data_IF_773058432128
#
_entry.id   IF_773058432128
#
_cell.length_a   1.000
_cell.length_b   1.000
_cell.length_c   1.000
_cell.angle_alpha   90.00
_cell.angle_beta   90.00
_cell.angle_gamma   90.00
#
_symmetry.space_group_name_H-M   'P 1'
#
loop_
_entity.id
_entity.type
_entity.pdbx_description
1 polymer ?
#
# COMPACT_ATOMS: atom_id res chain seq x y z
N UNK A 1 9.59 0.03 13.78
CA UNK A 1 9.25 -0.96 15.49
C UNK A 1 10.64 -2.14 15.48
N UNK A 2 11.65 -1.90 15.08
CA UNK A 2 12.97 -2.80 15.41
C UNK A 2 13.41 -2.42 16.42
N UNK A 3 12.86 -1.59 17.16
CA UNK A 3 14.04 -0.48 18.28
C UNK A 3 12.70 -0.41 19.30
N UNK A 4 13.06 -1.16 20.87
CA UNK A 4 12.67 -1.43 21.81
C UNK A 4 11.85 0.12 22.31
N UNK A 5 12.28 1.36 21.89
CA UNK A 5 12.31 2.11 22.44
C UNK A 5 10.57 2.39 21.34
N UNK A 6 10.90 2.22 20.04
CA UNK A 6 9.72 2.62 19.62
C UNK A 6 8.48 1.47 20.46
N UNK A 7 8.69 0.75 20.40
CA UNK A 7 7.41 0.04 21.25
C UNK A 7 6.72 0.68 22.85
N UNK A 8 7.62 1.12 23.56
CA UNK A 8 7.15 1.61 24.65
C UNK A 8 6.66 2.91 24.29
N UNK A 9 6.88 4.08 23.27
CA UNK A 9 6.20 5.21 22.48
C UNK A 9 4.67 4.24 21.54
N UNK A 10 4.90 3.58 20.96
CA UNK A 10 3.78 3.27 20.82
C UNK A 10 2.89 2.20 21.63
N UNK A 11 3.03 2.34 23.16
CA UNK A 11 2.29 1.82 24.37
C UNK A 11 1.53 2.83 25.22
N UNK A 12 2.32 4.20 25.24
CA UNK A 12 2.13 5.52 25.81
C UNK A 12 0.33 6.02 24.80
N UNK A 13 -0.16 6.33 25.51
CA UNK A 13 -1.56 7.32 24.82
C UNK A 13 -0.32 8.51 23.99
N UNK A 14 -1.30 8.91 22.89
CA UNK A 14 -0.67 10.40 22.35
C UNK A 14 -2.09 10.96 21.41
N UNK A 15 -2.19 12.31 21.95
CA UNK A 15 -3.16 13.30 21.92
C UNK A 15 -4.27 12.75 23.03
N UNK A 16 -5.14 12.66 21.85
CA UNK A 16 -6.81 12.00 22.62
C UNK A 16 -6.63 10.23 22.01
N UNK A 17 -5.78 9.83 21.24
CA UNK A 17 -5.34 8.36 20.97
C UNK A 17 -5.22 7.67 22.34
N UNK A 18 -5.68 6.46 22.72
CA UNK A 18 -5.44 5.42 23.53
C UNK A 18 -4.15 4.70 23.07
N UNK A 19 -3.28 4.04 24.45
CA UNK A 19 -2.21 3.04 23.84
C UNK A 19 -2.05 2.59 22.36
N UNK A 20 -1.45 1.97 21.72
CA UNK A 20 -1.78 0.80 21.24
C UNK A 20 -2.12 -0.27 22.06
N UNK A 21 -2.73 -1.52 21.21
CA UNK A 21 -2.51 -2.49 22.05
C UNK A 21 -2.08 -3.65 22.28
N UNK A 22 -0.84 -3.49 22.95
CA UNK A 22 0.16 -4.04 23.39
C UNK A 22 0.68 -4.67 24.21
N UNK A 23 0.41 -6.36 24.43
CA UNK A 23 0.38 -6.28 26.06
C UNK A 23 1.89 -6.89 26.70
N UNK A 24 2.55 -6.87 25.74
CA UNK A 24 3.76 -7.66 26.12
C UNK A 24 4.48 -6.68 27.02
N UNK A 25 5.49 -7.28 28.13
CA UNK A 25 6.56 -6.49 28.88
C UNK A 25 7.05 -5.89 28.45
N UNK A 26 7.65 -5.10 29.30
CA UNK A 26 9.05 -4.92 27.94
C UNK A 26 10.62 -5.51 28.29
N UNK A 27 10.68 -6.56 28.84
CA UNK A 27 11.30 -7.67 29.27
C UNK A 27 11.17 -8.48 28.16
N UNK A 28 10.11 -9.14 27.49
CA UNK A 28 9.89 -9.19 26.20
C UNK A 28 10.24 -8.38 24.62
N UNK A 29 10.56 -7.19 24.68
CA UNK A 29 10.92 -6.70 23.66
C UNK A 29 12.07 -5.72 23.24
N UNK A 30 12.78 -5.76 24.35
CA UNK A 30 14.24 -5.44 24.66
C UNK A 30 15.17 -5.58 23.34
N UNK A 31 16.01 -4.88 23.51
CA UNK A 31 17.15 -5.48 22.54
C UNK A 31 17.42 -7.04 23.07
N UNK A 32 17.74 -7.94 22.03
CA UNK A 32 18.48 -9.32 22.21
C UNK A 32 17.46 -10.54 22.84
N UNK A 33 16.01 -9.75 23.06
CA UNK A 33 15.20 -10.58 23.29
C UNK A 33 14.30 -10.44 22.07
N UNK A 34 13.39 -11.61 21.31
CA UNK A 34 12.31 -11.48 20.21
C UNK A 34 13.31 -10.62 19.28
N UNK A 35 13.99 -10.85 18.86
CA UNK A 35 14.37 -10.00 17.73
C UNK A 35 13.88 -10.67 16.42
N UNK A 36 14.14 -11.88 16.61
CA UNK A 36 13.39 -12.62 15.65
C UNK A 36 12.71 -13.85 16.04
N UNK A 37 11.58 -14.39 15.63
CA UNK A 37 11.26 -16.38 16.20
C UNK A 37 11.24 -17.06 14.49
N UNK A 38 11.88 -17.99 15.30
CA UNK A 38 11.65 -18.97 13.51
C UNK A 38 10.30 -19.28 13.60
N UNK A 39 10.13 -19.53 11.99
CA UNK A 39 8.66 -20.33 11.64
C UNK A 39 9.22 -21.87 11.09
N UNK A 40 8.45 -22.96 12.16
CA UNK A 40 8.49 -24.00 11.69
C UNK A 40 7.01 -25.05 11.47
N UNK A 41 7.01 -24.91 9.79
CA UNK A 41 5.83 -25.14 9.70
C UNK A 41 5.25 -26.61 10.14
N UNK A 42 6.71 -27.53 9.68
CA UNK A 42 6.98 -29.02 10.23
C UNK A 42 6.21 -29.49 11.63
N UNK A 43 6.10 -28.35 12.06
CA UNK A 43 5.70 -28.62 13.71
C UNK A 43 4.24 -29.48 13.59
N UNK A 44 3.27 -28.63 13.02
CA UNK A 44 2.13 -28.77 12.57
C UNK A 44 1.54 -30.21 12.72
N UNK A 45 2.14 -31.00 11.93
CA UNK A 45 1.86 -32.54 11.75
C UNK A 45 1.40 -32.98 13.44
N UNK A 46 2.43 -32.95 14.56
CA UNK A 46 2.48 -32.99 15.45
C UNK A 46 1.86 -32.44 16.31
N UNK A 47 1.24 -31.02 16.14
CA UNK A 47 0.32 -30.36 16.60
C UNK A 47 -1.10 -31.35 16.29
N UNK A 48 -1.63 -31.23 15.59
CA UNK A 48 -2.77 -32.20 14.65
C UNK A 48 -2.83 -33.34 15.22
N UNK A 49 -2.00 -34.15 15.52
CA UNK A 49 -1.59 -35.85 15.95
C UNK A 49 -2.19 -35.10 17.57
N UNK A 50 -1.56 -34.27 18.11
CA UNK A 50 -1.85 -34.24 19.77
C UNK A 50 -3.49 -33.39 20.08
N UNK A 51 -3.52 -33.08 19.16
CA UNK A 51 -5.31 -32.31 19.75
C UNK A 51 -6.18 -33.72 19.05
N UNK A 52 -6.07 -34.33 18.12
CA UNK A 52 -6.49 -35.62 17.57
C UNK A 52 -6.31 -36.76 18.66
N UNK A 53 -5.09 -36.85 19.55
CA UNK A 53 -4.91 -38.42 20.40
C UNK A 53 -5.57 -37.70 21.73
N UNK A 54 -4.94 -36.63 22.26
CA UNK A 54 -5.15 -36.10 23.89
C UNK A 54 -6.17 -34.56 23.44
N UNK A 55 -7.03 -34.36 23.24
CA UNK A 55 -7.88 -33.09 22.90
C UNK A 55 -8.11 -32.56 24.20
N UNK A 56 -8.06 -32.66 25.78
CA UNK A 56 -8.20 -32.18 26.62
C UNK A 56 -6.85 -31.53 27.02
N UNK A 57 -5.63 -32.23 27.28
CA UNK A 57 -4.49 -31.64 27.30
C UNK A 57 -3.47 -30.72 26.19
N UNK A 58 -4.17 -31.25 24.79
CA UNK A 58 -3.77 -30.06 23.79
C UNK A 58 -4.40 -28.87 23.99
N UNK A 59 -5.72 -28.63 24.16
CA UNK A 59 -6.16 -27.18 24.93
C UNK A 59 -5.95 -26.72 25.91
N UNK A 60 -5.23 -27.55 27.11
CA UNK A 60 -5.07 -26.76 28.39
C UNK A 60 -3.52 -26.25 28.08
N UNK A 61 -2.51 -26.86 26.94
CA UNK A 61 -1.39 -26.39 26.37
C UNK A 61 -1.23 -25.19 25.28
N UNK A 62 -2.24 -25.25 24.67
CA UNK A 62 -2.08 -24.68 23.36
C UNK A 62 -3.51 -23.75 22.95
N UNK A 63 -4.34 -23.56 24.17
CA UNK A 63 -5.70 -22.94 23.55
C UNK A 63 -6.70 -24.23 22.73
N UNK A 64 -8.11 -23.47 22.35
CA UNK A 64 -8.82 -24.29 21.63
C UNK A 64 -8.70 -24.63 20.22
N UNK A 65 -8.20 -23.96 19.81
CA UNK A 65 -7.30 -23.25 18.17
C UNK A 65 -5.79 -23.42 18.46
N UNK A 66 -4.54 -23.74 18.07
CA UNK A 66 -3.74 -23.89 18.17
C UNK A 66 -2.95 -22.65 16.79
N UNK A 67 -3.78 -22.48 15.91
CA UNK A 67 -3.46 -21.60 14.36
C UNK A 67 -4.08 -20.77 15.13
N UNK A 68 -4.64 -20.21 15.97
CA UNK A 68 -5.64 -18.84 16.53
C UNK A 68 -4.22 -17.67 16.97
N UNK A 69 -4.29 -16.82 16.17
CA UNK A 69 -2.86 -15.82 16.33
C UNK A 69 -2.93 -15.54 17.96
N UNK A 70 -3.77 -15.11 18.63
CA UNK A 70 -4.21 -15.00 20.59
C UNK A 70 -3.20 -16.37 20.80
N UNK A 71 -3.37 -17.80 20.65
CA UNK A 71 -2.72 -18.76 20.96
C UNK A 71 -1.36 -18.63 20.43
N UNK A 72 -0.66 -18.51 19.19
CA UNK A 72 0.52 -18.87 18.45
C UNK A 72 1.05 -17.69 19.94
N UNK A 73 0.64 -16.33 19.74
CA UNK A 73 1.46 -15.01 20.59
C UNK A 73 1.80 -15.63 22.07
N UNK A 74 0.37 -16.05 22.77
CA UNK A 74 0.86 -16.66 24.05
C UNK A 74 1.63 -17.66 24.60
N UNK A 75 1.16 -18.77 23.78
CA UNK A 75 1.98 -20.55 24.07
C UNK A 75 2.87 -20.68 23.58
N UNK A 76 3.28 -20.16 22.27
CA UNK A 76 4.36 -20.05 21.40
C UNK A 76 5.75 -18.79 21.48
N UNK A 77 5.29 -17.73 20.74
CA UNK A 77 6.34 -16.77 20.91
C UNK A 77 6.68 -16.14 22.36
N UNK A 78 5.54 -16.37 23.32
CA UNK A 78 5.99 -15.61 24.44
C UNK A 78 6.50 -16.82 25.21
N UNK A 79 6.48 -17.96 25.25
CA UNK A 79 7.16 -19.10 25.61
C UNK A 79 8.35 -18.43 26.03
N UNK A 80 8.61 -19.26 27.53
CA UNK A 80 10.11 -19.37 28.21
C UNK A 80 10.87 -20.66 27.93
N UNK A 81 10.04 -21.73 27.03
CA UNK A 81 10.63 -22.92 26.85
C UNK A 81 11.46 -23.00 25.68
N UNK A 82 12.61 -23.07 25.26
CA UNK A 82 12.89 -22.77 23.97
C UNK A 82 12.44 -23.51 23.01
N UNK A 83 12.04 -24.76 23.38
CA UNK A 83 11.64 -25.55 22.80
C UNK A 83 10.01 -25.46 22.26
N UNK A 84 8.98 -24.37 22.88
CA UNK A 84 7.89 -24.06 22.29
C UNK A 84 8.13 -22.42 21.69
N UNK A 85 9.10 -22.01 21.44
CA UNK A 85 9.80 -20.33 21.11
C UNK A 85 9.35 -20.36 19.78
N UNK A 86 9.24 -20.63 18.92
CA UNK A 86 8.72 -20.95 17.60
C UNK A 86 7.53 -19.97 17.24
N UNK A 87 7.09 -20.41 15.84
CA UNK A 87 5.92 -20.57 14.88
C UNK A 87 5.72 -21.48 14.89
N UNK A 88 5.01 -22.21 14.89
CA UNK A 88 4.63 -23.79 14.87
C UNK A 88 3.83 -23.92 13.26
N UNK A 89 3.87 -22.91 12.72
CA UNK A 89 2.23 -23.32 11.63
C UNK A 89 3.09 -21.46 10.19
N UNK A 90 2.58 -21.76 9.15
CA UNK A 90 2.77 -21.17 7.90
C UNK A 90 1.34 -19.86 8.01
N UNK A 91 0.80 -20.87 9.02
CA UNK A 91 -1.15 -20.57 8.50
C UNK A 91 -1.55 -20.34 9.81
N UNK A 92 -1.95 -18.88 9.92
CA UNK A 92 -2.56 -18.13 11.47
C UNK A 92 -3.88 -18.00 10.70
N UNK A 93 -4.72 -18.13 11.57
CA UNK A 93 -6.16 -17.98 11.96
C UNK A 93 -6.52 -16.48 12.86
N UNK A 94 -7.30 -15.37 12.94
CA UNK A 94 -7.93 -14.39 13.32
C UNK A 94 -9.60 -14.50 13.52
N UNK A 95 -9.86 -15.24 14.44
CA UNK A 95 -11.51 -15.15 14.96
C UNK A 95 -11.78 -13.46 14.73
N UNK A 96 -12.77 -13.67 14.39
CA UNK A 96 -13.44 -12.36 14.17
C UNK A 96 -14.82 -12.18 14.79
N UNK A 97 -14.89 -11.02 15.30
CA UNK A 97 -16.07 -10.51 16.36
C UNK A 97 -16.81 -9.73 15.74
N UNK A 98 -17.88 -10.56 15.12
CA UNK A 98 -19.07 -9.96 14.32
C UNK A 98 -19.59 -8.65 14.92
N UNK A 99 -19.82 -8.66 16.07
CA UNK A 99 -20.71 -7.45 16.72
C UNK A 99 -19.91 -6.20 16.63
N UNK A 100 -18.40 -6.30 16.72
CA UNK A 100 -17.22 -5.02 16.82
C UNK A 100 -17.42 -4.60 15.29
N UNK A 101 -17.18 -5.58 14.91
CA UNK A 101 -16.70 -5.57 13.73
C UNK A 101 -18.42 -4.93 12.76
N UNK A 102 -19.31 -5.11 13.15
CA UNK A 102 -20.55 -4.14 12.79
C UNK A 102 -20.93 -2.42 13.12
N UNK A 103 -20.01 -2.95 14.42
CA UNK A 103 -19.91 -1.31 15.33
C UNK A 103 -18.54 -0.59 14.70
N UNK A 104 -17.56 -1.15 14.28
CA UNK A 104 -16.15 -0.21 13.69
C UNK A 104 -16.54 0.72 12.51
N UNK A 105 -17.58 0.52 11.99
CA UNK A 105 -17.45 1.63 10.63
C UNK A 105 -16.56 0.93 9.15
N UNK A 106 -16.73 -0.09 9.57
CA UNK A 106 -15.77 -1.31 8.18
C UNK A 106 -16.94 -1.01 7.29
N UNK A 107 -16.42 -0.88 5.86
CA UNK A 107 -17.11 -1.11 4.44
C UNK A 107 -17.76 -2.19 4.50
N UNK A 108 -18.68 -2.77 4.91
CA UNK A 108 -19.16 -4.36 4.29
C UNK A 108 -18.80 -4.43 3.19
N UNK A 109 -18.64 -5.70 2.55
CA UNK A 109 -18.09 -5.86 1.21
C UNK A 109 -18.87 -7.31 0.79
N UNK A 110 -19.74 -7.96 1.88
CA UNK A 110 -20.85 -8.97 1.95
C UNK A 110 -21.61 -9.05 2.58
N UNK A 111 -23.17 -9.67 2.36
CA UNK A 111 -23.35 -9.58 3.83
C UNK A 111 -23.36 -10.16 4.77
N UNK A 112 -22.12 -11.20 4.46
CA UNK A 112 -22.05 -12.33 5.46
C UNK A 112 -20.67 -11.96 6.38
N UNK A 113 -20.10 -11.82 7.81
CA UNK A 113 -19.28 -11.13 8.11
C UNK A 113 -18.63 -12.86 8.42
N UNK A 114 -16.95 -12.95 8.19
CA UNK A 114 -16.01 -14.12 8.40
C UNK A 114 -16.27 -14.45 9.60
N UNK A 115 -16.30 -16.32 10.06
CA UNK A 115 -15.39 -16.09 11.31
C UNK A 115 -14.01 -16.15 11.63
N UNK A 116 -13.89 -16.01 10.49
CA UNK A 116 -11.90 -15.49 10.98
C UNK A 116 -11.45 -14.96 9.44
N UNK A 117 -10.25 -14.60 9.99
CA UNK A 117 -9.18 -14.34 8.73
C UNK A 117 -7.96 -15.22 8.55
N UNK A 118 -7.62 -15.42 7.44
CA UNK A 118 -6.84 -16.51 7.33
C UNK A 118 -5.23 -15.50 6.79
N UNK A 119 -4.07 -16.12 7.53
CA UNK A 119 -3.43 -15.30 7.25
C UNK A 119 -1.83 -16.38 6.66
N UNK A 120 -1.64 -15.87 5.39
CA UNK A 120 0.23 -17.30 5.22
C UNK A 120 1.32 -16.07 5.71
N UNK A 121 2.19 -16.95 6.23
CA UNK A 121 3.84 -16.55 7.23
C UNK A 121 4.28 -17.03 5.66
N UNK A 122 4.76 -15.89 4.44
CA UNK A 122 5.59 -16.37 3.36
C UNK A 122 7.49 -16.49 4.25
N UNK A 123 7.55 -15.93 5.31
CA UNK A 123 9.13 -15.73 5.60
C UNK A 123 9.04 -16.69 6.35
N UNK A 124 10.45 -17.01 6.53
CA UNK A 124 11.50 -18.51 7.60
C UNK A 124 11.47 -17.63 8.86
N UNK A 125 11.61 -16.49 9.54
CA UNK A 125 11.40 -15.97 10.34
C UNK A 125 10.96 -14.33 10.56
N UNK A 126 10.18 -14.14 11.81
CA UNK A 126 9.40 -12.92 11.98
C UNK A 126 9.95 -12.27 13.05
N UNK A 127 10.58 -11.20 12.37
CA UNK A 127 11.31 -10.61 13.80
C UNK A 127 10.14 -9.53 14.41
N UNK A 128 10.84 -8.81 15.41
CA UNK A 128 10.02 -8.04 16.58
C UNK A 128 8.86 -6.96 15.92
N UNK A 129 9.27 -6.74 14.60
CA UNK A 129 8.69 -5.40 13.89
C UNK A 129 7.38 -6.50 13.59
N UNK A 130 7.44 -7.72 13.07
CA UNK A 130 6.17 -8.43 12.74
C UNK A 130 5.34 -8.47 13.74
N UNK A 131 5.86 -9.19 15.05
CA UNK A 131 5.33 -9.70 16.26
C UNK A 131 4.61 -8.59 17.06
N UNK A 132 5.06 -7.54 16.66
CA UNK A 132 4.25 -5.92 17.47
C UNK A 132 3.23 -6.03 16.34
N UNK A 133 2.98 -6.22 15.10
CA UNK A 133 2.01 -6.09 14.00
C UNK A 133 0.72 -7.09 14.53
N UNK A 134 1.59 -7.95 14.63
CA UNK A 134 0.91 -9.42 14.91
C UNK A 134 0.15 -9.19 16.25
N UNK A 135 0.84 -8.76 16.99
CA UNK A 135 -0.03 -8.32 18.77
C UNK A 135 -1.03 -7.81 18.58
N UNK A 136 -0.82 -6.00 17.77
CA UNK A 136 -2.02 -5.06 17.32
C UNK A 136 -3.28 -6.08 16.91
N UNK A 137 -2.79 -6.39 15.90
CA UNK A 137 -4.30 -7.35 15.23
C UNK A 137 -5.10 -8.25 16.53
N UNK A 138 -4.39 -9.02 16.93
CA UNK A 138 -4.57 -10.09 18.29
C UNK A 138 -5.34 -9.62 19.30
N UNK A 139 -5.20 -8.41 19.70
CA UNK A 139 -5.51 -7.43 20.84
C UNK A 139 -6.74 -6.46 19.93
N UNK A 140 -7.17 -5.98 19.12
CA UNK A 140 -7.43 -5.20 18.57
C UNK A 140 -9.18 -5.73 18.41
N UNK A 141 -9.70 -6.68 18.75
CA UNK A 141 -10.50 -7.41 18.55
C UNK A 141 -11.34 -6.85 17.83
N UNK A 142 -11.25 -6.10 16.21
CA UNK A 142 -11.92 -5.07 15.74
C UNK A 142 -12.42 -4.06 16.21
N UNK A 143 -12.45 -3.76 17.67
CA UNK A 143 -12.97 -2.20 17.98
C UNK A 143 -11.84 -0.83 17.46
N UNK A 144 -10.61 -1.21 17.70
CA UNK A 144 -9.53 -0.07 17.35
C UNK A 144 -9.26 -0.95 15.97
N UNK A 145 -9.08 0.60 15.20
CA UNK A 145 -9.04 -0.04 13.60
C UNK A 145 -7.46 -0.13 13.72
N UNK A 146 -7.40 -1.22 12.56
CA UNK A 146 -5.93 -1.02 12.16
C UNK A 146 -5.45 -0.70 11.37
N UNK A 147 -4.92 -0.19 10.60
CA UNK A 147 -4.01 0.56 9.32
C UNK A 147 -2.31 0.51 9.36
N UNK A 148 -2.20 0.27 7.87
CA UNK A 148 -0.66 0.44 7.32
C UNK A 148 -0.96 1.40 6.15
N UNK A 149 0.39 2.11 6.34
CA UNK A 149 0.63 3.71 5.87
C UNK A 149 0.53 3.15 4.18
N UNK A 150 0.00 3.58 3.08
CA UNK A 150 0.03 3.80 1.85
C UNK A 150 1.39 3.44 1.33
N UNK A 151 2.45 3.95 1.81
CA UNK A 151 3.71 4.02 1.25
C UNK A 151 4.86 3.35 2.20
N UNK A 152 4.24 2.07 2.57
CA UNK A 152 5.71 1.48 3.25
C UNK A 152 5.63 -0.42 1.95
N UNK A 153 6.35 -1.06 2.09
CA UNK A 153 7.09 -1.92 1.29
C UNK A 153 5.52 -3.20 1.59
N UNK A 154 5.50 -4.19 0.52
CA UNK A 154 4.77 -5.01 0.48
C UNK A 154 4.88 -5.86 1.36
N UNK A 155 6.53 -6.43 1.99
CA UNK A 155 6.80 -7.13 2.68
C UNK A 155 6.49 -6.48 4.20
N UNK A 156 6.56 -5.87 4.35
CA UNK A 156 5.33 -5.27 6.10
C UNK A 156 4.36 -5.75 5.94
N UNK A 157 3.20 -5.94 5.15
CA UNK A 157 1.69 -6.17 4.90
C UNK A 157 1.19 -7.26 5.92
N UNK A 158 2.27 -8.45 6.06
CA UNK A 158 2.11 -10.03 6.59
C UNK A 158 1.41 -10.11 5.64
N UNK A 159 0.74 -10.09 4.02
CA UNK A 159 0.08 -11.23 3.27
C UNK A 159 -1.71 -10.85 3.65
N UNK A 160 -1.85 -9.64 4.38
CA UNK A 160 -3.03 -9.26 4.86
C UNK A 160 -3.39 -8.30 2.80
N UNK A 161 -2.62 -8.03 2.19
CA UNK A 161 -3.17 -7.41 0.93
C UNK A 161 -4.44 -7.72 0.91
N UNK A 162 -5.05 -8.43 0.65
CA UNK A 162 -6.31 -8.96 0.22
C UNK A 162 -7.68 -8.94 1.40
N UNK A 163 -6.98 -8.17 2.26
CA UNK A 163 -7.85 -7.86 3.71
C UNK A 163 -7.86 -6.05 3.86
N UNK A 164 -7.10 -5.59 3.09
CA UNK A 164 -7.20 -4.22 2.87
C UNK A 164 -7.83 -3.21 2.42
N UNK A 165 -8.69 -2.11 2.75
CA UNK A 165 -10.00 -1.32 2.72
C UNK A 165 -8.81 0.03 2.49
N UNK A 166 -8.60 0.60 1.14
CA UNK A 166 -7.91 2.17 1.59
C UNK A 166 -9.17 3.33 1.66
N UNK A 167 -8.54 4.06 2.37
CA UNK A 167 -9.41 5.32 3.22
C UNK A 167 -9.11 6.47 2.94
N UNK A 168 -7.70 6.66 1.82
CA UNK A 168 -6.60 7.78 1.66
C UNK A 168 -5.83 7.06 1.82
N UNK A 169 -4.33 7.98 3.00
CA UNK A 169 -3.05 7.87 2.04
C UNK A 169 -3.05 6.69 3.51
N UNK A 170 -3.78 5.46 3.59
CA UNK A 170 -3.70 4.18 4.92
C UNK A 170 -4.73 3.49 4.11
N UNK A 171 -4.64 2.11 4.65
CA UNK A 171 -5.37 0.61 4.27
C UNK A 171 -5.94 0.32 5.45
N UNK A 172 -6.73 0.24 5.83
CA UNK A 172 -7.52 -0.55 6.97
C UNK A 172 -7.53 -1.98 6.61
N UNK A 173 -7.22 -2.67 7.62
CA UNK A 173 -7.18 -3.99 8.37
C UNK A 173 -9.13 -4.31 7.86
N UNK A 174 -9.46 -5.87 7.22
CA UNK A 174 -10.52 -5.47 6.77
C UNK A 174 -11.08 -7.05 7.33
N UNK A 175 -11.80 -7.64 7.97
CA UNK A 175 -12.33 -8.76 7.89
C UNK A 175 -12.19 -9.71 6.84
N UNK A 176 -13.00 -9.18 5.83
CA UNK A 176 -13.26 -9.48 4.35
C UNK A 176 -12.31 -9.54 3.45
N UNK A 177 -12.22 -10.75 2.83
CA UNK A 177 -11.87 -10.93 1.34
C UNK A 177 -11.74 -9.75 0.41
N UNK A 178 -10.85 -8.54 -0.11
CA UNK A 178 -11.13 -7.45 -0.51
C UNK A 178 -10.79 -7.71 -2.32
N UNK A 179 -10.49 -9.38 -2.28
CA UNK A 179 -9.45 -9.81 -3.70
C UNK A 179 -8.38 -8.50 -4.35
N UNK A 180 -7.74 -8.46 -3.15
CA UNK A 180 -6.46 -7.22 -3.41
C UNK A 180 -7.30 -5.76 -3.13
N UNK A 181 -6.76 -4.92 -3.79
CA UNK A 181 -6.92 -3.08 -3.14
C UNK A 181 -8.19 -2.96 -3.16
N UNK A 182 -9.19 -2.98 -2.55
CA UNK A 182 -10.76 -1.95 -2.42
C UNK A 182 -10.71 -0.67 -2.15
N UNK A 183 -11.27 0.20 -2.33
CA UNK A 183 -11.43 1.58 -2.39
C UNK A 183 -12.78 2.00 -1.37
N UNK A 184 -12.43 2.27 -0.08
CA UNK A 184 -14.08 2.74 0.44
C UNK A 184 -13.90 4.49 0.27
N UNK A 185 -14.40 4.55 -1.35
CA UNK A 185 -14.83 5.73 -1.91
C UNK A 185 -15.52 6.90 -0.85
N UNK A 186 -16.84 6.27 -0.36
CA UNK A 186 -17.32 7.53 0.43
C UNK A 186 -16.51 8.15 1.55
N UNK A 187 -15.84 7.30 2.73
CA UNK A 187 -15.13 7.50 3.41
C UNK A 187 -13.81 8.35 3.01
N UNK A 188 -13.40 8.13 1.85
CA UNK A 188 -11.63 8.56 0.97
C UNK A 188 -12.58 10.21 0.57
N UNK A 189 -13.86 10.18 -0.21
CA UNK A 189 -14.13 11.33 -0.55
C UNK A 189 -14.17 12.24 0.79
N UNK A 190 -14.82 11.80 2.08
CA UNK A 190 -15.18 12.58 3.27
C UNK A 190 -13.49 12.84 3.34
N UNK A 191 -12.28 12.28 4.00
CA UNK A 191 -11.37 12.73 3.95
C UNK A 191 -10.87 13.41 3.06
N UNK A 192 -10.79 13.27 1.59
CA UNK A 192 -9.65 13.96 1.04
C UNK A 192 -10.38 15.56 0.72
N UNK A 193 -11.76 15.53 0.85
CA UNK A 193 -12.71 16.89 0.64
C UNK A 193 -12.72 17.66 1.68
N UNK A 194 -12.90 16.85 2.86
CA UNK A 194 -13.29 17.71 4.25
C UNK A 194 -12.13 17.98 5.66
N UNK A 195 -11.64 16.58 5.77
CA UNK A 195 -10.60 16.71 6.92
C UNK A 195 -9.33 16.69 6.39
N UNK A 196 -8.59 16.59 5.37
CA UNK A 196 -7.21 16.64 4.96
C UNK A 196 -6.93 18.17 4.82
N UNK A 197 -5.81 18.54 5.29
CA UNK A 197 -5.01 19.72 5.25
C UNK A 197 -3.90 19.81 4.27
N UNK A 198 -4.39 20.48 3.26
CA UNK A 198 -3.15 20.53 2.08
C UNK A 198 -1.86 22.17 1.99
N UNK A 199 -1.96 22.49 3.52
CA UNK A 199 -0.81 23.30 3.98
C UNK A 199 -0.37 24.07 3.35
N UNK A 200 -1.05 24.99 2.55
CA UNK A 200 -1.18 25.87 1.88
C UNK A 200 -0.09 26.07 0.17
N UNK A 201 -0.07 24.21 -0.22
CA UNK A 201 0.67 24.27 -1.25
C UNK A 201 0.64 25.09 -2.40
N UNK A 202 -0.87 25.39 -2.85
CA UNK A 202 -1.31 26.39 -3.78
C UNK A 202 -0.33 27.75 -3.65
N UNK A 203 0.14 27.89 -2.55
CA UNK A 203 0.84 29.52 -2.15
C UNK A 203 1.96 29.62 -3.46
N UNK A 204 2.18 30.44 -4.39
CA UNK A 204 3.35 30.51 -5.51
C UNK A 204 5.01 30.61 -4.40
N UNK A 205 4.69 31.22 -3.29
CA UNK A 205 5.48 31.79 -2.69
C UNK A 205 6.15 30.92 -1.52
N UNK A 206 5.60 29.90 -1.29
CA UNK A 206 5.69 28.76 -0.25
C UNK A 206 7.14 27.90 -1.32
N UNK A 207 8.19 27.55 -0.58
CA UNK A 207 9.24 26.67 -0.97
C UNK A 207 9.11 25.38 -0.03
N UNK A 208 8.86 24.76 -1.30
CA UNK A 208 8.36 23.18 -1.19
C UNK A 208 9.79 22.37 -1.05
N UNK A 209 10.57 21.63 -0.42
CA UNK A 209 11.76 20.56 -0.99
C UNK A 209 11.64 19.72 -1.23
N UNK A 210 12.57 19.16 -1.59
CA UNK A 210 12.92 17.35 -1.96
C UNK A 210 11.44 16.36 -1.64
N UNK A 211 11.45 16.71 -0.45
CA UNK A 211 10.75 15.41 0.48
C UNK A 211 9.46 16.09 0.71
N UNK A 212 9.07 17.28 0.61
CA UNK A 212 7.88 17.51 0.82
C UNK A 212 7.10 17.50 -0.66
N UNK A 213 7.95 18.15 -1.57
CA UNK A 213 7.43 17.73 -3.11
C UNK A 213 6.91 16.31 -2.97
N UNK A 214 7.70 14.99 -3.02
CA UNK A 214 7.75 13.57 -2.41
C UNK A 214 6.32 13.39 -2.21
N UNK A 215 5.91 13.89 -0.98
CA UNK A 215 4.94 13.58 -0.24
C UNK A 215 3.65 14.34 -0.90
N UNK A 216 4.01 15.24 -1.44
CA UNK A 216 2.45 15.82 -2.28
C UNK A 216 2.71 15.17 -3.31
N UNK A 217 3.17 14.73 -3.68
CA UNK A 217 2.89 13.36 -4.75
C UNK A 217 1.91 12.23 -4.33
N UNK A 218 1.90 11.71 -2.81
CA UNK A 218 1.51 10.64 -2.52
C UNK A 218 -0.14 11.13 -2.34
N UNK A 219 -0.28 12.44 -1.67
CA UNK A 219 -1.42 13.32 -1.71
C UNK A 219 -1.86 13.19 -3.00
N UNK A 220 -1.35 13.77 -3.81
CA UNK A 220 -2.05 13.78 -5.36
C UNK A 220 -2.79 12.42 -5.62
N UNK A 221 -1.70 11.19 -5.64
CA UNK A 221 -2.47 10.16 -6.44
C UNK A 221 -3.31 9.78 -5.74
N UNK A 222 -3.97 10.36 -4.34
CA UNK A 222 -5.18 9.81 -3.80
C UNK A 222 -6.35 10.28 -4.45
N UNK A 223 -6.09 11.59 -5.24
CA UNK A 223 -7.48 12.00 -5.95
C UNK A 223 -7.54 11.29 -7.01
N UNK A 224 -6.63 10.42 -7.66
CA UNK A 224 -6.70 9.86 -9.02
C UNK A 224 -7.76 8.51 -8.67
N UNK A 225 -6.82 8.22 -7.52
CA UNK A 225 -7.35 6.34 -7.04
C UNK A 225 -9.13 7.20 -7.14
N UNK A 226 -9.51 8.11 -5.76
CA UNK A 226 -10.60 8.41 -5.50
C UNK A 226 -11.71 8.22 -7.05
N UNK A 227 -11.12 9.70 -7.54
CA UNK A 227 -11.67 9.46 -8.78
C UNK A 227 -11.86 8.68 -9.87
N UNK A 228 -11.03 7.43 -10.21
CA UNK A 228 -11.05 6.41 -11.07
C UNK A 228 -12.25 5.66 -10.35
N UNK A 229 -12.45 5.52 -8.97
CA UNK A 229 -13.86 4.82 -8.26
C UNK A 229 -14.88 5.14 -8.43
N UNK A 230 -14.65 6.66 -8.29
CA UNK A 230 -16.01 6.99 -8.64
C UNK A 230 -16.63 7.30 -10.04
N UNK A 231 -15.84 7.43 -10.77
CA UNK A 231 -16.30 6.99 -12.32
C UNK A 231 -16.54 5.62 -12.41
N UNK A 232 -16.20 4.70 -12.00
CA UNK A 232 -16.43 3.61 -11.83
C UNK A 232 -17.81 2.84 -11.55
N UNK A 233 -18.19 3.79 -10.38
CA UNK A 233 -19.58 3.67 -9.78
C UNK A 233 -20.54 4.26 -10.69
N UNK A 234 -20.03 5.19 -11.62
CA UNK A 234 -20.48 6.09 -11.91
C UNK A 234 -21.06 7.09 -11.63
N UNK A 235 -20.58 8.12 -10.36
CA UNK A 235 -20.89 8.96 -9.74
C UNK A 235 -19.76 10.54 -10.49
N UNK A 236 -20.09 10.82 -11.62
CA UNK A 236 -19.33 11.52 -12.21
C UNK A 236 -19.22 12.93 -11.31
N UNK A 237 -20.41 13.29 -10.75
CA UNK A 237 -20.47 14.64 -10.15
C UNK A 237 -18.98 14.31 -9.28
N UNK A 238 -19.30 13.84 -8.39
CA UNK A 238 -18.33 13.53 -7.05
C UNK A 238 -16.78 13.32 -7.67
N UNK A 239 -16.46 12.49 -8.96
CA UNK A 239 -15.23 12.80 -9.27
C UNK A 239 -14.46 14.14 -9.98
N UNK A 240 -15.82 14.80 -10.87
CA UNK A 240 -15.30 16.00 -11.19
C UNK A 240 -14.82 16.46 -10.04
N UNK A 241 -15.73 16.78 -8.91
CA UNK A 241 -15.18 18.08 -7.65
C UNK A 241 -13.72 17.78 -7.03
N UNK A 242 -13.63 16.10 -7.21
CA UNK A 242 -12.46 15.54 -6.91
C UNK A 242 -11.43 16.00 -7.42
N UNK A 243 -11.18 15.91 -8.84
CA UNK A 243 -10.23 16.38 -9.49
C UNK A 243 -10.08 17.71 -9.41
N UNK A 244 -10.80 18.56 -9.65
CA UNK A 244 -11.08 20.16 -9.38
C UNK A 244 -10.67 20.45 -8.06
N UNK A 245 -10.87 19.92 -6.90
CA UNK A 245 -9.60 20.05 -5.51
C UNK A 245 -7.97 19.28 -5.73
N UNK A 246 -7.93 18.43 -6.97
CA UNK A 246 -6.56 17.87 -6.85
C UNK A 246 -5.81 19.15 -7.42
N UNK A 247 -6.58 19.87 -8.61
CA UNK A 247 -5.71 21.05 -9.57
C UNK A 247 -5.63 22.11 -8.51
N UNK A 248 -6.53 22.34 -7.98
CA UNK A 248 -6.76 23.65 -6.68
C UNK A 248 -5.43 23.41 -5.72
N UNK A 249 -5.78 22.62 -5.19
CA UNK A 249 -4.88 22.39 -4.08
C UNK A 249 -3.51 21.78 -4.15
N UNK A 250 -3.14 21.24 -4.89
CA UNK A 250 -1.89 20.96 -5.60
C UNK A 250 -1.82 21.49 -7.10
N UNK A 251 -1.40 22.30 -7.29
CA UNK A 251 -1.21 22.99 -9.33
C UNK A 251 -0.14 22.84 -9.39
N UNK A 252 0.01 22.46 -10.24
CA UNK A 252 1.26 22.35 -11.51
C UNK A 252 2.53 22.81 -11.23
N UNK A 253 2.14 23.92 -11.37
CA UNK A 253 3.25 25.54 -10.91
C UNK A 253 3.87 24.35 -8.92
N UNK A 254 3.26 24.23 -8.40
CA UNK A 254 3.78 23.73 -7.05
C UNK A 254 4.45 22.42 -7.06
N UNK A 255 3.93 21.65 -7.90
CA UNK A 255 4.28 20.27 -7.82
C UNK A 255 3.60 19.80 -9.08
N UNK A 256 5.17 19.62 -9.87
CA UNK A 256 5.36 19.11 -11.38
C UNK A 256 3.99 17.85 -12.19
N UNK A 257 3.31 18.04 -12.91
CA UNK A 257 2.55 16.36 -13.76
C UNK A 257 3.75 15.85 -14.66
N UNK A 258 5.15 15.76 -14.48
CA UNK A 258 5.72 15.18 -15.32
C UNK A 258 6.08 13.71 -14.93
N UNK A 259 5.77 13.83 -13.85
CA UNK A 259 6.14 12.35 -13.03
C UNK A 259 4.67 11.33 -13.07
N UNK A 260 4.83 10.26 -13.54
CA UNK A 260 3.48 9.30 -13.32
C UNK A 260 2.97 8.95 -11.79
N UNK A 261 4.33 9.20 -10.74
CA UNK A 261 4.39 8.87 -9.50
C UNK A 261 3.09 9.33 -8.75
N UNK A 262 2.99 10.54 -9.14
CA UNK A 262 1.39 11.16 -8.58
C UNK A 262 0.26 10.94 -8.87
N UNK A 263 0.38 9.62 -9.47
CA UNK A 263 -1.21 9.95 -10.62
C UNK A 263 -1.75 10.28 -11.59
N UNK A 264 -1.10 11.00 -12.39
CA UNK A 264 -0.89 11.98 -13.31
C UNK A 264 -1.87 11.45 -14.48
N UNK A 265 -1.07 9.95 -14.93
CA UNK A 265 -1.97 9.78 -16.49
C UNK A 265 -3.28 8.86 -15.78
N UNK A 266 -3.28 8.62 -14.71
CA UNK A 266 -4.80 8.42 -14.22
C UNK A 266 -5.42 9.55 -13.89
N UNK A 267 -5.22 10.60 -13.27
CA UNK A 267 -5.68 11.89 -13.79
C UNK A 267 -6.31 12.36 -14.76
N UNK A 268 -5.44 12.04 -15.66
CA UNK A 268 -5.56 12.78 -17.16
C UNK A 268 -7.17 11.88 -17.87
N UNK A 269 -6.96 10.34 -17.43
CA UNK A 269 -7.70 9.69 -17.85
C UNK A 269 -9.24 10.09 -17.23
N UNK A 270 -8.99 10.25 -16.15
CA UNK A 270 -10.40 10.47 -15.56
C UNK A 270 -11.03 11.70 -16.31
N UNK A 271 -9.93 12.70 -16.33
CA UNK A 271 -10.82 14.24 -16.93
C UNK A 271 -11.14 14.02 -18.74
N UNK A 272 -10.90 12.99 -19.29
CA UNK A 272 -10.99 12.62 -20.43
C UNK A 272 -12.39 11.75 -19.99
N UNK A 273 -12.43 10.98 -19.07
CA UNK A 273 -14.06 10.11 -18.60
C UNK A 273 -14.93 11.18 -19.03
N UNK A 274 -14.96 12.39 -17.93
CA UNK A 274 -15.76 13.34 -17.54
C UNK A 274 -15.82 13.81 -18.58
N UNK A 275 -15.58 14.28 -20.50
CA UNK A 275 -15.49 15.18 -20.73
C UNK A 275 -14.49 16.28 -21.09
N UNK A 276 -13.81 16.24 -20.37
CA UNK A 276 -12.57 17.53 -20.06
C UNK A 276 -11.56 16.95 -21.06
N UNK A 277 -11.38 16.79 -22.13
CA UNK A 277 -10.76 15.86 -22.88
C UNK A 277 -9.32 17.03 -23.20
N UNK A 278 -9.27 18.45 -23.12
CA UNK A 278 -8.30 19.81 -23.17
C UNK A 278 -7.22 19.25 -22.13
N UNK A 279 -8.20 19.14 -20.67
CA UNK A 279 -7.01 19.02 -19.41
C UNK A 279 -6.48 17.85 -19.69
N UNK A 280 -7.15 16.77 -20.43
CA UNK A 280 -6.59 15.02 -20.37
C UNK A 280 -5.22 15.61 -21.37
N UNK A 281 -5.48 16.11 -22.48
CA UNK A 281 -4.39 15.96 -23.66
C UNK A 281 -2.93 17.20 -22.82
N UNK A 282 -3.73 17.81 -22.29
CA UNK A 282 -2.29 18.66 -21.36
C UNK A 282 -1.54 18.19 -20.72
N UNK A 283 -1.97 17.41 -19.72
CA UNK A 283 -1.08 16.46 -18.73
C UNK A 283 -0.28 15.07 -19.48
N UNK A 284 -0.91 14.55 -20.69
CA UNK A 284 -0.38 13.65 -21.00
C UNK A 284 0.41 13.64 -21.64
N UNK A 285 0.09 14.94 -22.54
CA UNK A 285 1.63 15.72 -23.75
C UNK A 285 2.65 15.95 -22.62
N UNK A 286 2.40 16.95 -21.60
CA UNK A 286 3.36 17.20 -19.75
C UNK A 286 4.38 16.10 -19.80
N UNK A 287 3.82 14.41 -19.46
CA UNK A 287 4.50 13.37 -19.42
C UNK A 287 5.24 13.15 -20.58
N UNK A 288 4.71 13.01 -22.03
CA UNK A 288 5.02 12.61 -22.44
C UNK A 288 6.41 13.58 -22.81
N UNK A 289 6.33 14.78 -23.18
CA UNK A 289 7.77 15.54 -23.23
C UNK A 289 8.66 15.41 -22.39
N UNK A 290 8.35 15.43 -21.21
CA UNK A 290 9.51 15.41 -20.14
C UNK A 290 9.76 14.18 -19.85
N UNK A 291 9.20 13.25 -20.12
CA UNK A 291 10.04 11.88 -20.98
C UNK A 291 10.88 12.04 -22.08
N UNK A 292 10.53 12.53 -23.12
CA UNK A 292 11.36 12.89 -24.25
C UNK A 292 12.75 13.81 -23.43
N UNK A 293 12.83 14.77 -22.84
CA UNK A 293 13.67 15.51 -22.35
C UNK A 293 14.73 15.24 -21.39
N UNK A 294 14.52 14.11 -20.72
CA UNK A 294 15.42 13.03 -20.58
C UNK A 294 15.94 12.10 -20.88
N UNK A 295 15.11 11.40 -22.08
CA UNK A 295 15.52 10.55 -22.93
C UNK A 295 16.58 10.87 -23.91
N UNK A 296 16.47 12.34 -24.13
CA UNK A 296 17.80 13.05 -24.93
C UNK A 296 18.41 13.51 -24.43
N UNK A 297 18.46 13.59 -23.42
CA UNK A 297 19.67 14.20 -22.47
C UNK A 297 20.69 12.76 -21.96
N UNK A 298 19.60 11.77 -21.75
CA UNK A 298 20.36 9.94 -21.00
C UNK A 298 21.37 10.06 -22.78
N UNK A 299 20.58 10.33 -24.11
CA UNK A 299 21.29 9.74 -24.97
C UNK A 299 22.64 10.61 -25.56
N UNK A 300 22.75 11.31 -25.02
CA UNK A 300 24.12 12.32 -24.95
C UNK A 300 25.44 11.07 -24.28
N UNK A 301 24.86 10.21 -23.53
CA UNK A 301 25.96 9.96 -22.66
C UNK A 301 26.85 8.54 -23.69
N UNK A 302 28.08 8.57 -23.65
CA UNK A 302 28.91 7.17 -23.77
C UNK A 302 27.77 5.71 -23.56
N UNK A 303 28.20 5.00 -24.46
CA UNK A 303 27.51 3.67 -24.29
C UNK A 303 27.71 2.99 -23.31
N UNK A 304 29.02 3.25 -22.69
CA UNK A 304 29.19 2.73 -21.05
C UNK A 304 28.57 3.66 -19.98
N UNK A 305 28.17 4.20 -20.12
CA UNK A 305 27.38 5.50 -18.99
C UNK A 305 26.25 5.34 -19.32
N UNK A 306 25.34 5.10 -20.54
CA UNK A 306 24.29 4.41 -20.40
C UNK A 306 23.68 3.73 -20.01
N UNK A 307 24.40 2.67 -20.49
CA UNK A 307 24.15 1.26 -19.59
C UNK A 307 23.89 1.36 -18.36
N UNK A 308 24.59 2.25 -17.52
CA UNK A 308 24.60 2.05 -16.19
C UNK A 308 23.23 3.07 -15.62
N UNK A 309 22.69 3.59 -16.50
CA UNK A 309 21.35 4.65 -16.62
C UNK A 309 20.15 4.01 -17.32
N UNK A 310 20.55 2.34 -17.76
CA UNK A 310 19.57 1.62 -18.66
C UNK A 310 18.27 1.68 -17.62
N UNK A 311 18.18 1.98 -16.41
CA UNK A 311 16.57 1.17 -15.54
C UNK A 311 15.83 2.71 -15.80
N UNK A 312 16.85 3.69 -15.31
CA UNK A 312 16.37 4.98 -15.66
C UNK A 312 15.49 5.67 -17.11
N UNK A 313 16.49 4.85 -18.38
CA UNK A 313 15.84 5.60 -19.55
C UNK A 313 14.86 4.31 -19.71
N UNK A 314 14.59 3.41 -19.07
CA UNK A 314 13.16 2.48 -18.86
C UNK A 314 12.07 2.61 -18.61
N UNK A 315 11.69 3.69 -16.98
CA UNK A 315 11.20 4.33 -16.41
C UNK A 315 10.50 5.28 -17.43
N UNK A 316 11.26 6.22 -17.82
CA UNK A 316 11.05 7.41 -18.81
C UNK A 316 9.97 6.79 -20.30
N UNK A 317 10.96 5.69 -20.83
CA UNK A 317 10.04 5.02 -21.95
C UNK A 317 8.83 4.59 -21.47
N UNK A 318 8.93 3.83 -19.97
CA UNK A 318 7.61 3.25 -19.58
C UNK A 318 6.47 4.40 -19.55
N UNK A 319 6.96 5.94 -18.71
CA UNK A 319 6.28 6.64 -18.43
C UNK A 319 5.39 7.35 -19.60
N UNK A 320 6.76 7.39 -20.70
CA UNK A 320 6.05 8.19 -22.49
C UNK A 320 5.05 6.94 -22.86
N UNK A 321 4.75 5.89 -23.17
CA UNK A 321 4.35 4.57 -23.37
C UNK A 321 2.79 4.83 -22.63
N UNK A 322 3.02 4.66 -21.37
CA UNK A 322 1.86 4.75 -20.04
C UNK A 322 0.42 5.88 -21.11
N UNK A 323 1.22 7.20 -21.17
CA UNK A 323 0.59 7.96 -21.75
C UNK A 323 0.18 7.80 -23.12
N UNK A 324 0.65 7.82 -23.89
CA UNK A 324 0.30 6.99 -25.60
C UNK A 324 -0.57 6.42 -24.96
N UNK A 325 -0.61 5.45 -24.51
CA UNK A 325 -2.06 4.23 -24.70
C UNK A 325 -3.02 4.91 -23.76
N UNK A 326 -2.87 5.77 -23.27
CA UNK A 326 -3.99 6.49 -22.37
C UNK A 326 -4.52 7.70 -23.64
N UNK A 327 -3.59 8.04 -24.24
CA UNK A 327 -4.30 8.76 -25.34
C UNK A 327 -4.97 8.12 -26.57
N UNK A 328 -4.73 7.26 -26.81
CA UNK A 328 -4.98 5.77 -27.78
C UNK A 328 -6.35 5.54 -27.47
N UNK A 329 -6.19 5.26 -26.44
CA UNK A 329 -7.39 4.22 -25.39
C UNK A 329 -8.75 5.39 -25.73
N UNK A 330 -8.22 6.94 -25.23
CA UNK A 330 -9.68 7.59 -24.95
C UNK A 330 -9.69 8.77 -26.21
N UNK A 331 -9.19 8.15 -27.42
CA UNK A 331 -9.31 9.10 -28.82
C UNK A 331 -8.87 10.47 -28.61
N UNK A 332 -8.05 10.63 -28.28
CA UNK A 332 -7.09 11.80 -28.34
C UNK A 332 -5.77 12.22 -28.88
N UNK A 333 -5.59 13.34 -29.78
CA UNK A 333 -4.99 13.75 -30.56
C UNK A 333 -3.81 13.29 -30.09
N UNK A 334 -2.86 13.28 -30.98
CA UNK A 334 -1.33 12.94 -31.38
C UNK A 334 -0.74 11.49 -30.77
N UNK A 335 -1.76 10.83 -30.34
CA UNK A 335 -1.30 9.06 -29.82
C UNK A 335 -0.05 8.77 -30.63
N UNK A 336 -0.65 8.99 -31.99
CA UNK A 336 0.45 8.03 -32.98
C UNK A 336 1.87 8.65 -33.19
N UNK A 337 1.52 10.07 -33.67
CA UNK A 337 2.86 11.02 -33.72
C UNK A 337 3.60 10.53 -32.76
N UNK A 338 3.56 10.23 -30.86
CA UNK A 338 3.99 10.11 -30.01
C UNK A 338 4.60 8.72 -29.68
N UNK A 339 3.97 7.82 -30.35
CA UNK A 339 4.44 6.38 -30.53
C UNK A 339 5.71 6.40 -31.58
N UNK A 340 5.46 7.01 -32.72
CA UNK A 340 6.30 6.59 -33.73
C UNK A 340 7.71 7.55 -32.85
N UNK A 341 7.40 8.38 -32.17
CA UNK A 341 8.53 9.35 -31.71
C UNK A 341 9.39 8.00 -30.25
N UNK A 342 8.74 7.36 -29.44
CA UNK A 342 8.89 6.58 -28.91
C UNK A 342 9.22 5.39 -29.03
N UNK A 343 9.05 4.82 -30.55
CA UNK A 343 9.68 3.59 -31.29
C UNK A 343 11.16 3.79 -31.38
N UNK A 344 11.28 5.42 -32.28
CA UNK A 344 13.05 6.15 -32.09
C UNK A 344 13.81 5.84 -30.80
N UNK A 345 12.97 6.60 -29.85
CA UNK A 345 13.94 6.36 -28.57
C UNK A 345 14.12 4.71 -28.37
N UNK A 346 13.26 3.95 -28.51
CA UNK A 346 13.61 2.65 -28.38
C UNK A 346 14.55 1.97 -29.24
N UNK A 347 14.86 2.04 -30.62
CA UNK A 347 15.47 1.53 -31.30
C UNK A 347 17.10 1.94 -31.17
N UNK A 348 16.93 3.67 -30.42
CA UNK A 348 18.26 4.33 -30.57
C UNK A 348 19.10 3.44 -29.41
N UNK A 349 18.31 3.57 -28.48
CA UNK A 349 18.50 3.06 -26.96
C UNK A 349 19.08 1.26 -27.22
N UNK A 350 18.27 0.42 -27.93
CA UNK A 350 18.51 -0.69 -28.35
C UNK A 350 20.05 -0.30 -28.90
N UNK A 351 20.60 0.10 -29.84
CA UNK A 351 21.56 0.40 -30.65
C UNK A 351 22.51 0.56 -29.67
N UNK A 352 22.34 1.61 -28.72
CA UNK A 352 23.56 1.93 -27.66
C UNK A 352 23.63 0.74 -26.77
N UNK A 353 23.05 -0.45 -26.80
CA UNK A 353 23.48 -1.40 -25.68
C UNK A 353 22.60 -1.24 -24.59
N UNK A 354 21.57 -0.23 -24.71
CA UNK A 354 20.34 -0.65 -23.18
C UNK A 354 18.96 -1.58 -24.32
N UNK A 355 18.94 -2.72 -23.33
CA UNK A 355 18.18 -3.50 -23.68
C UNK A 355 17.33 -3.33 -22.99
N UNK A 356 15.70 -2.79 -22.97
CA UNK A 356 15.09 -2.56 -22.27
C UNK A 356 13.52 -3.63 -22.71
N UNK A 357 13.13 -5.13 -21.79
CA UNK A 357 12.72 -5.64 -21.87
C UNK A 357 10.72 -4.81 -21.66
N UNK A 358 10.35 -4.40 -22.23
CA UNK A 358 9.21 -3.32 -22.16
C UNK A 358 7.86 -4.38 -21.59
N UNK A 359 8.10 -5.48 -21.40
CA UNK A 359 6.94 -6.28 -20.71
C UNK A 359 5.80 -6.31 -22.14
N UNK A 360 5.46 -7.56 -22.59
CA UNK A 360 3.86 -7.96 -23.80
C UNK A 360 2.92 -7.37 -22.38
#
# INVERSE_FOLDING_TARGET
MQTDWYIDQLKRPAYEAPAAPITWERSEYMSGTNDYIQVQPEMKSQIDALYRENPEEAKRMLGDNPYELKNILKYWVRSKDPQMHVIPTDSIIITVNKENVRNSGIRMISDSIPDYVCMKIDKSALHKNHLMMLEMLAQSDWKRPIYYAATVGKDLYLNLSDNFIQEGLAYRVSPFNTNGQFVDADKMYDNIMNKFRYGNISDPSLYLDQTVRGMCLTHRRMFSVLADELIRRGDKERALKVLEKGEKEIPDYAVSYTQNIGGTTEIARAWSQLGKKDKAVKLLTKVVESSKQYLDWYMLYSSNSLSSNAYECSVRLTEMLTAINIMRKEGLPNAEKYMAEAEQYYAALNAKGVNINLGN
#
